data_IF_526788581779
#
_entry.id   IF_526788581779
#
_cell.length_a   1.000
_cell.length_b   1.000
_cell.length_c   1.000
_cell.angle_alpha   90.00
_cell.angle_beta   90.00
_cell.angle_gamma   90.00
#
_symmetry.space_group_name_H-M   'P 1'
#
loop_
_entity.id
_entity.type
_entity.pdbx_description
1 polymer ?
#
# COMPACT_ATOMS: atom_id res chain seq x y z
N UNK A 1 56.81 -7.55 -8.15
CA UNK A 1 55.88 -8.78 -8.90
C UNK A 1 54.88 -9.47 -8.14
N UNK A 2 54.71 -8.72 -6.96
CA UNK A 2 53.57 -9.29 -6.28
C UNK A 2 52.34 -8.11 -6.68
N UNK A 3 52.66 -7.23 -6.98
CA UNK A 3 51.35 -5.65 -7.17
C UNK A 3 50.45 -5.77 -8.07
N UNK A 4 50.80 -6.49 -9.21
CA UNK A 4 50.26 -6.59 -10.38
C UNK A 4 48.58 -7.70 -10.50
N UNK A 5 49.11 -8.61 -9.82
CA UNK A 5 48.15 -9.58 -9.58
C UNK A 5 46.68 -8.98 -9.02
N UNK A 6 46.79 -8.19 -8.09
CA UNK A 6 45.46 -7.46 -7.36
C UNK A 6 45.07 -6.63 -8.08
N UNK A 7 45.53 -6.33 -9.64
CA UNK A 7 44.88 -5.12 -9.99
C UNK A 7 44.14 -6.06 -10.92
N UNK A 8 44.42 -6.55 -11.43
CA UNK A 8 43.87 -7.62 -13.00
C UNK A 8 42.38 -8.23 -11.98
N UNK A 9 42.30 -8.86 -10.58
CA UNK A 9 41.25 -9.52 -10.13
C UNK A 9 40.20 -8.14 -9.94
N UNK A 10 40.43 -7.04 -9.79
CA UNK A 10 39.40 -6.25 -9.45
C UNK A 10 38.53 -5.17 -10.73
N UNK A 11 39.31 -5.65 -11.84
CA UNK A 11 38.70 -4.93 -13.13
C UNK A 11 37.72 -6.14 -13.50
N UNK A 12 37.33 -7.35 -13.47
CA UNK A 12 36.94 -8.55 -14.38
C UNK A 12 35.47 -8.32 -13.33
N UNK A 13 35.50 -8.01 -11.81
CA UNK A 13 34.06 -8.06 -11.32
C UNK A 13 33.29 -6.63 -12.29
N UNK A 14 31.66 -7.59 -12.81
CA UNK A 14 30.96 -6.63 -13.21
C UNK A 14 30.50 -6.01 -12.13
N UNK A 15 30.30 -4.56 -12.13
CA UNK A 15 29.60 -3.97 -10.90
C UNK A 15 28.25 -4.66 -10.97
N UNK A 16 27.87 -4.95 -9.82
CA UNK A 16 27.10 -5.70 -9.06
C UNK A 16 25.35 -4.74 -9.57
N UNK A 17 26.00 -3.46 -9.29
CA UNK A 17 24.88 -2.45 -9.75
C UNK A 17 25.38 -1.25 -11.00
N UNK A 18 24.63 -0.46 -11.63
CA UNK A 18 25.14 0.05 -12.56
C UNK A 18 23.85 1.17 -12.40
N UNK A 19 24.44 2.59 -12.43
CA UNK A 19 23.55 3.72 -11.82
C UNK A 19 22.86 4.41 -13.41
N UNK A 20 21.54 5.13 -13.07
CA UNK A 20 21.46 5.55 -13.89
C UNK A 20 22.12 6.60 -14.52
N UNK A 21 22.85 6.36 -15.94
CA UNK A 21 23.19 7.50 -17.02
C UNK A 21 22.94 8.84 -17.32
N UNK A 22 21.57 8.40 -17.31
CA UNK A 22 20.62 10.33 -17.83
C UNK A 22 20.27 11.27 -16.45
N UNK A 23 20.14 12.25 -16.88
CA UNK A 23 19.61 13.15 -16.01
C UNK A 23 18.04 13.39 -15.87
N UNK A 24 17.65 12.98 -17.26
CA UNK A 24 16.01 13.36 -17.48
C UNK A 24 15.31 11.83 -17.45
N UNK A 25 14.20 11.94 -16.81
CA UNK A 25 12.96 11.15 -17.98
C UNK A 25 11.82 11.45 -17.34
N UNK A 26 10.79 10.69 -18.99
CA UNK A 26 9.61 10.66 -18.73
C UNK A 26 9.22 9.61 -19.05
N UNK A 27 8.09 9.39 -18.48
CA UNK A 27 7.54 8.02 -18.19
C UNK A 27 5.78 7.94 -18.17
N UNK A 28 4.84 7.31 -19.17
CA UNK A 28 3.48 7.25 -18.23
C UNK A 28 3.79 6.18 -17.38
N UNK A 29 2.75 6.46 -16.31
CA UNK A 29 2.55 5.89 -15.03
C UNK A 29 0.89 5.42 -15.14
N UNK A 30 0.32 4.67 -15.04
CA UNK A 30 -0.77 3.25 -14.44
C UNK A 30 -0.81 3.32 -13.50
N UNK A 31 -1.80 3.80 -12.50
CA UNK A 31 -1.66 3.50 -11.13
C UNK A 31 -3.06 3.63 -10.59
N UNK A 32 -3.29 2.10 -10.25
CA UNK A 32 -4.69 1.55 -9.27
C UNK A 32 -4.42 0.97 -8.08
N UNK A 33 -5.26 1.48 -7.31
CA UNK A 33 -5.50 1.10 -5.86
C UNK A 33 -6.73 0.63 -5.58
N UNK A 34 -6.65 -0.73 -5.02
CA UNK A 34 -7.84 -1.31 -4.53
C UNK A 34 -7.77 -1.48 -2.78
N UNK A 35 -9.00 -1.58 -2.46
CA UNK A 35 -8.54 -1.24 -1.49
C UNK A 35 -10.25 -2.34 -0.71
N UNK A 36 -10.26 -2.83 0.76
CA UNK A 36 -11.05 -3.36 1.45
C UNK A 36 -10.71 -3.25 2.63
N UNK A 37 -12.09 -2.63 3.70
CA UNK A 37 -12.28 -2.15 4.77
C UNK A 37 -13.41 -3.66 5.09
N UNK A 38 -12.77 -4.65 6.17
CA UNK A 38 -13.61 -5.75 6.49
C UNK A 38 -14.06 -5.22 8.50
N UNK A 39 -14.98 -5.44 8.73
CA UNK A 39 -15.95 -5.15 10.12
C UNK A 39 -16.11 -6.31 10.76
N UNK A 40 -15.52 -6.77 11.78
CA UNK A 40 -16.21 -8.36 12.28
C UNK A 40 -16.95 -7.76 13.77
N UNK A 41 -17.27 -8.40 13.74
CA UNK A 41 -18.37 -8.38 15.16
C UNK A 41 -18.39 -9.87 15.70
N UNK A 42 -18.62 -9.67 17.46
CA UNK A 42 -18.04 -10.81 18.46
C UNK A 42 -18.62 -12.47 17.94
N UNK A 43 -19.79 -12.24 17.05
CA UNK A 43 -20.69 -13.82 16.40
C UNK A 43 -20.20 -13.87 15.34
N UNK A 44 -19.01 -13.32 14.83
CA UNK A 44 -18.70 -13.72 13.20
C UNK A 44 -19.19 -12.90 12.29
N UNK A 45 -20.11 -12.00 12.74
CA UNK A 45 -20.27 -11.13 11.72
C UNK A 45 -19.54 -10.37 10.98
N UNK A 46 -19.58 -10.28 9.54
CA UNK A 46 -18.65 -9.47 8.65
C UNK A 46 -18.90 -8.47 7.69
N UNK A 47 -18.86 -7.49 7.24
CA UNK A 47 -19.15 -6.71 6.61
C UNK A 47 -17.72 -5.80 6.10
N UNK A 48 -18.05 -5.77 4.62
CA UNK A 48 -16.87 -5.35 4.02
C UNK A 48 -17.49 -4.27 2.89
N UNK A 49 -16.77 -3.33 2.68
CA UNK A 49 -16.84 -2.24 2.04
C UNK A 49 -15.68 -2.10 1.09
N UNK A 50 -15.76 -1.48 -0.49
CA UNK A 50 -15.15 -1.43 -1.30
C UNK A 50 -15.24 -0.47 -1.91
N UNK A 51 -14.47 0.49 -2.26
CA UNK A 51 -14.55 1.24 -3.63
C UNK A 51 -14.67 0.76 -5.14
N UNK A 52 -14.99 1.88 -6.06
CA UNK A 52 -15.47 1.15 -7.25
C UNK A 52 -13.74 1.27 -7.70
N UNK A 53 -13.17 -0.07 -8.38
CA UNK A 53 -11.93 0.23 -9.35
C UNK A 53 -11.87 1.47 -9.99
N UNK A 54 -11.11 1.98 -9.57
CA UNK A 54 -9.84 3.61 -10.36
C UNK A 54 -8.99 3.48 -11.12
N UNK A 55 -8.95 3.75 -12.42
CA UNK A 55 -8.36 3.60 -13.24
C UNK A 55 -7.20 4.98 -14.01
N UNK A 56 -5.81 5.47 -13.12
CA UNK A 56 -5.60 6.38 -13.21
C UNK A 56 -4.55 6.16 -14.14
N UNK A 57 -4.25 7.28 -15.04
CA UNK A 57 -2.90 7.41 -15.86
C UNK A 57 -2.47 8.68 -16.07
N UNK A 58 -1.16 8.72 -16.06
CA UNK A 58 -0.57 9.87 -16.57
C UNK A 58 0.57 10.43 -17.05
N UNK A 59 1.02 11.44 -16.97
CA UNK A 59 2.36 11.80 -17.46
C UNK A 59 3.67 11.58 -15.99
N UNK A 60 4.92 11.80 -16.34
CA UNK A 60 5.83 11.78 -15.06
C UNK A 60 7.11 12.42 -15.98
N UNK A 61 7.46 13.16 -15.44
CA UNK A 61 8.74 13.94 -15.31
C UNK A 61 10.09 13.40 -14.27
N UNK A 62 10.61 13.56 -14.40
CA UNK A 62 11.74 13.14 -13.63
C UNK A 62 13.06 14.27 -14.09
N UNK A 63 13.81 13.95 -12.86
CA UNK A 63 14.93 15.23 -13.23
C UNK A 63 16.36 14.93 -11.55
N UNK A 64 17.31 14.06 -12.28
CA UNK A 64 17.59 13.10 -10.98
C UNK A 64 16.57 12.34 -10.00
N UNK A 65 16.57 12.72 -9.02
CA UNK A 65 15.70 12.01 -7.95
C UNK A 65 14.57 12.93 -7.97
N UNK A 66 14.26 13.79 -8.39
CA UNK A 66 12.83 14.56 -8.17
C UNK A 66 11.99 13.94 -9.80
N UNK A 67 10.99 13.63 -8.97
CA UNK A 67 9.99 12.85 -10.00
C UNK A 67 8.82 13.64 -9.80
N UNK A 68 8.04 14.43 -10.81
CA UNK A 68 6.94 14.71 -10.79
C UNK A 68 5.89 14.48 -11.88
N UNK A 69 4.43 14.20 -11.30
CA UNK A 69 3.73 13.91 -12.09
C UNK A 69 2.07 14.06 -11.92
N UNK A 70 1.23 14.00 -12.51
CA UNK A 70 -0.40 13.94 -12.39
C UNK A 70 -1.06 12.71 -13.01
N UNK A 71 -1.47 12.05 -12.48
CA UNK A 71 -2.53 10.96 -12.76
C UNK A 71 -3.98 11.29 -12.54
N UNK A 72 -4.68 10.93 -14.25
CA UNK A 72 -6.02 11.56 -14.15
C UNK A 72 -6.73 10.03 -13.70
N UNK A 73 -8.25 9.96 -13.43
CA UNK A 73 -9.06 8.85 -13.66
C UNK A 73 -9.69 8.52 -15.03
N UNK A 74 -9.31 7.63 -15.48
CA UNK A 74 -10.26 7.60 -16.95
C UNK A 74 -11.31 7.85 -16.92
N UNK A 75 -11.85 6.97 -15.93
CA UNK A 75 -13.35 6.82 -15.38
C UNK A 75 -14.36 8.08 -15.49
N UNK A 76 -13.59 8.95 -14.79
CA UNK A 76 -14.11 10.25 -14.81
C UNK A 76 -13.62 11.44 -15.49
N UNK A 77 -13.55 11.25 -17.02
CA UNK A 77 -12.90 12.36 -17.82
C UNK A 77 -14.65 12.54 -18.52
N UNK A 78 -14.80 11.95 -18.61
CA UNK A 78 -16.49 12.16 -19.49
C UNK A 78 -17.90 12.22 -18.31
N UNK A 79 -17.76 12.11 -17.36
CA UNK A 79 -18.73 12.46 -16.12
C UNK A 79 -19.43 13.78 -16.11
N UNK A 80 -20.16 14.16 -16.53
CA UNK A 80 -21.23 15.00 -15.50
C UNK A 80 -21.19 15.08 -13.97
N UNK A 81 -20.60 13.68 -13.71
CA UNK A 81 -21.13 12.98 -12.23
C UNK A 81 -19.90 12.98 -11.26
N UNK A 82 -20.75 13.73 -10.25
CA UNK A 82 -19.92 13.60 -9.06
C UNK A 82 -18.83 13.29 -8.65
N UNK A 83 -17.95 14.22 -8.67
CA UNK A 83 -16.33 14.10 -8.73
C UNK A 83 -16.18 12.75 -7.34
N UNK A 84 -15.49 11.99 -7.00
CA UNK A 84 -15.28 10.94 -6.22
C UNK A 84 -14.38 12.09 -5.26
N UNK A 85 -14.66 12.52 -3.94
CA UNK A 85 -13.82 13.01 -3.19
C UNK A 85 -12.73 12.42 -2.46
N UNK A 86 -12.28 11.11 -3.30
CA UNK A 86 -11.31 10.50 -2.73
C UNK A 86 -9.88 11.21 -3.16
N UNK A 87 -9.35 10.97 -1.32
CA UNK A 87 -7.82 12.08 -1.56
C UNK A 87 -6.68 10.87 -1.64
N UNK A 88 -5.63 10.86 -2.41
CA UNK A 88 -4.52 9.57 -2.34
C UNK A 88 -3.43 10.26 -2.67
N UNK A 89 -2.60 10.42 -1.45
CA UNK A 89 -0.80 10.62 -1.65
C UNK A 89 -0.29 9.45 -0.93
N UNK A 90 0.73 9.36 -2.11
CA UNK A 90 1.77 8.07 -1.56
C UNK A 90 2.94 8.53 -2.11
N UNK A 91 3.73 8.52 -1.13
CA UNK A 91 5.18 9.02 -1.65
C UNK A 91 6.18 7.62 -1.04
N UNK A 92 6.92 7.06 -1.86
CA UNK A 92 7.84 6.06 -1.80
C UNK A 92 9.08 6.32 -2.03
N UNK A 93 10.18 6.83 -1.36
CA UNK A 93 11.68 7.07 -1.64
C UNK A 93 12.61 6.03 -1.22
N UNK A 94 13.50 5.44 -2.33
CA UNK A 94 14.72 4.42 -1.80
C UNK A 94 15.87 4.93 -2.58
N UNK A 95 16.63 4.56 -1.46
CA UNK A 95 18.13 4.46 -1.51
C UNK A 95 18.64 3.54 -1.15
N UNK A 96 20.07 3.05 -0.93
CA UNK A 96 20.71 2.06 -1.22
C UNK A 96 20.18 1.40 0.49
N UNK A 97 20.46 1.79 1.24
CA UNK A 97 20.04 1.25 2.37
C UNK A 97 18.65 1.73 3.26
N UNK A 98 18.25 2.35 2.80
CA UNK A 98 17.27 2.93 3.55
C UNK A 98 15.57 2.80 2.75
N UNK A 99 14.12 2.68 3.28
CA UNK A 99 13.44 2.86 2.34
C UNK A 99 12.02 3.94 3.64
N UNK A 100 11.81 4.52 2.80
CA UNK A 100 10.43 5.79 3.09
C UNK A 100 8.98 5.16 2.90
N UNK A 101 8.66 5.29 2.88
CA UNK A 101 6.92 5.60 2.74
C UNK A 101 6.13 6.13 3.54
N UNK A 102 5.62 7.35 3.06
CA UNK A 102 4.66 8.14 3.56
C UNK A 102 3.01 7.93 2.63
N UNK A 103 2.40 7.61 3.16
CA UNK A 103 0.69 7.52 2.11
C UNK A 103 -0.71 8.33 3.17
N UNK A 104 -1.33 9.15 2.63
CA UNK A 104 -2.16 9.34 3.20
C UNK A 104 -3.57 9.18 2.07
N UNK A 105 -4.78 8.59 2.62
CA UNK A 105 -6.09 8.14 1.96
C UNK A 105 -6.82 8.28 2.45
N UNK A 106 -7.59 9.35 1.96
CA UNK A 106 -8.88 9.23 1.99
C UNK A 106 -10.13 8.80 1.33
N UNK A 107 -11.31 8.08 1.65
CA UNK A 107 -12.49 7.49 0.86
C UNK A 107 -13.15 8.61 0.32
N UNK A 108 -13.64 8.24 -0.69
CA UNK A 108 -14.70 8.96 -1.84
C UNK A 108 -15.95 8.47 -0.72
N UNK A 109 -16.90 8.84 -2.28
CA UNK A 109 -18.39 8.40 -1.38
C UNK A 109 -18.70 7.62 -3.07
N UNK A 110 -17.21 6.72 -3.47
CA UNK A 110 -17.81 5.78 -4.33
C UNK A 110 -18.19 4.00 -4.34
N UNK A 111 -18.30 3.74 -2.75
CA UNK A 111 -18.07 2.91 -1.66
C UNK A 111 -19.39 1.89 -1.78
N UNK A 112 -19.45 1.12 -2.04
CA UNK A 112 -19.80 -0.35 -2.36
C UNK A 112 -20.31 -1.36 -1.04
N UNK A 113 -21.01 -1.77 -0.51
CA UNK A 113 -21.31 -3.08 0.37
C UNK A 113 -20.67 -4.35 -0.72
N UNK A 114 -19.69 -4.56 -0.61
CA UNK A 114 -19.13 -5.86 -1.28
C UNK A 114 -19.21 -6.98 -0.93
N UNK A 115 -19.68 -7.42 0.36
CA UNK A 115 -19.92 -8.58 1.49
C UNK A 115 -20.29 -7.95 2.66
N UNK A 116 -22.06 -8.66 3.12
CA UNK A 116 -22.05 -8.68 4.29
C UNK A 116 -22.51 -10.27 4.97
N UNK A 117 -22.33 -10.83 5.59
CA UNK A 117 -22.32 -11.87 6.00
C UNK A 117 -22.92 -11.46 8.00
N UNK A 118 -23.74 -12.33 8.48
CA UNK A 118 -24.95 -11.72 9.47
C UNK A 118 -24.90 -13.37 10.40
N UNK A 119 -24.30 -13.94 9.98
CA UNK A 119 -24.07 -15.50 10.47
C UNK A 119 -25.21 -16.63 9.20
N UNK A 120 -25.43 -17.58 10.06
CA UNK A 120 -25.79 -18.67 9.38
C UNK A 120 -27.50 -18.01 9.18
N UNK A 121 -28.05 -18.95 7.72
CA UNK A 121 -29.16 -18.12 7.54
C UNK A 121 -30.17 -17.19 7.01
N UNK A 122 -29.08 -16.27 6.90
CA UNK A 122 -29.22 -15.09 6.62
C UNK A 122 -29.06 -14.33 5.30
N UNK A 123 -30.05 -14.46 4.03
CA UNK A 123 -29.78 -14.17 2.99
C UNK A 123 -29.25 -12.72 2.96
N UNK A 124 -28.18 -12.52 2.35
CA UNK A 124 -27.61 -10.62 2.09
C UNK A 124 -27.37 -10.52 0.76
N UNK A 125 -27.58 -11.67 0.20
CA UNK A 125 -26.99 -11.21 -1.66
C UNK A 125 -27.57 -10.45 -2.26
N UNK A 126 -29.26 -9.68 -1.48
CA UNK A 126 -29.54 -8.38 -2.45
C UNK A 126 -28.54 -7.29 -2.10
N UNK A 127 -28.21 -7.03 -1.20
CA UNK A 127 -27.05 -6.25 -0.73
C UNK A 127 -25.78 -6.30 -1.41
N UNK A 128 -25.03 -6.73 -1.93
CA UNK A 128 -23.99 -6.97 -2.57
C UNK A 128 -23.98 -6.10 -3.78
N UNK A 129 -22.83 -5.38 -3.79
CA UNK A 129 -22.72 -4.01 -4.75
C UNK A 129 -23.52 -2.76 -4.88
N UNK A 130 -24.15 -3.00 -3.45
CA UNK A 130 -25.09 -1.71 -3.53
C UNK A 130 -24.20 -0.34 -2.94
N UNK A 131 -24.44 0.57 -3.64
CA UNK A 131 -23.52 1.84 -3.12
C UNK A 131 -23.94 1.99 -2.00
N UNK A 132 -23.16 2.26 -1.53
CA UNK A 132 -23.13 2.48 0.39
C UNK A 132 -21.95 4.33 0.12
N UNK A 133 -22.74 5.39 0.48
CA UNK A 133 -21.67 6.59 0.52
C UNK A 133 -21.74 6.81 2.27
N UNK A 134 -22.28 6.11 2.86
CA UNK A 134 -22.70 6.11 4.32
C UNK A 134 -20.99 5.42 5.20
N UNK A 135 -19.94 5.01 3.97
CA UNK A 135 -18.83 4.69 4.42
C UNK A 135 -17.63 5.70 4.44
N UNK A 136 -17.16 6.06 5.57
CA UNK A 136 -15.59 6.65 5.52
C UNK A 136 -14.94 6.54 6.01
N UNK A 137 -13.42 6.36 5.64
CA UNK A 137 -12.15 5.74 6.11
C UNK A 137 -10.95 6.39 5.71
N UNK A 138 -9.84 6.95 6.79
CA UNK A 138 -8.30 7.61 6.39
C UNK A 138 -7.70 6.90 7.17
N UNK A 139 -6.47 6.86 6.27
CA UNK A 139 -5.73 6.17 6.72
C UNK A 139 -4.73 6.94 6.35
N UNK A 140 -3.45 7.17 7.23
CA UNK A 140 -2.30 7.86 7.53
C UNK A 140 -0.72 6.98 7.78
N UNK A 141 -0.16 7.27 7.03
CA UNK A 141 0.92 6.20 7.38
C UNK A 141 2.58 6.89 7.05
N UNK A 142 3.36 6.25 7.84
CA UNK A 142 5.29 6.08 7.66
C UNK A 142 5.70 5.14 7.74
N UNK A 143 5.76 4.58 7.19
CA UNK A 143 7.20 3.41 7.28
C UNK A 143 8.62 3.68 6.92
N UNK A 144 9.55 3.61 7.83
CA UNK A 144 11.09 3.56 7.53
C UNK A 144 11.19 2.42 7.44
N UNK A 145 12.19 1.56 6.55
CA UNK A 145 13.04 0.57 6.52
C UNK A 145 14.42 0.00 6.21
N UNK A 146 15.10 -0.43 7.07
CA UNK A 146 16.60 -0.31 6.49
C UNK A 146 16.57 -1.85 6.20
N UNK A 147 17.75 -1.93 4.87
CA UNK A 147 18.32 -2.69 4.07
C UNK A 147 19.69 -3.07 4.61
N UNK A 148 19.78 -4.66 4.98
CA UNK A 148 21.10 -4.75 5.20
C UNK A 148 22.11 -5.36 4.42
N UNK A 149 21.71 -6.09 3.19
CA UNK A 149 22.68 -6.44 1.92
C UNK A 149 22.46 -5.32 1.31
N UNK A 150 22.36 -4.32 1.52
CA UNK A 150 22.43 -2.90 0.22
C UNK A 150 23.05 -2.45 -0.60
N UNK A 151 24.86 -3.42 -0.35
CA UNK A 151 25.66 -3.42 -1.12
C UNK A 151 25.54 -4.12 -2.39
N UNK A 152 24.06 -5.12 -2.33
CA UNK A 152 24.22 -6.69 -3.49
C UNK A 152 22.62 -6.39 -3.79
N UNK A 153 21.42 -5.79 -2.74
CA UNK A 153 20.09 -5.76 -3.39
C UNK A 153 19.60 -4.68 -3.52
N UNK A 154 19.00 -3.91 -4.03
CA UNK A 154 18.78 -2.97 -4.46
C UNK A 154 17.20 -2.47 -4.53
N UNK A 155 16.42 -1.98 -3.83
CA UNK A 155 15.06 -1.99 -3.94
C UNK A 155 14.95 -0.50 -5.37
N UNK A 156 15.93 0.65 -5.61
CA UNK A 156 15.57 1.55 -6.54
C UNK A 156 16.03 0.53 -7.43
N UNK A 157 16.31 -0.38 -7.82
CA UNK A 157 16.25 -1.19 -9.00
C UNK A 157 14.76 -1.96 -9.69
N UNK A 158 14.32 -2.24 -9.12
CA UNK A 158 13.01 -2.82 -8.54
C UNK A 158 11.99 -2.09 -8.60
N UNK A 159 12.18 -0.86 -8.31
CA UNK A 159 10.73 0.36 -8.33
C UNK A 159 10.71 1.66 -8.67
N UNK A 160 12.06 1.98 -8.78
CA UNK A 160 12.14 3.52 -9.12
C UNK A 160 13.23 3.79 -10.51
N UNK A 161 13.55 2.60 -10.75
CA UNK A 161 14.73 2.03 -12.19
C UNK A 161 15.57 3.29 -12.00
N UNK A 162 15.86 3.62 -11.23
CA UNK A 162 17.21 4.82 -11.16
C UNK A 162 18.42 3.74 -10.75
N UNK A 163 18.43 2.33 -10.76
CA UNK A 163 19.35 1.83 -10.42
C UNK A 163 19.56 0.68 -11.57
N UNK A 164 20.47 -0.32 -12.20
CA UNK A 164 20.01 -1.45 -12.93
C UNK A 164 20.88 -2.56 -11.81
N UNK A 165 20.39 -3.52 -11.27
CA UNK A 165 21.02 -4.36 -10.81
C UNK A 165 21.55 -5.58 -11.61
N UNK A 166 22.69 -6.12 -11.69
CA UNK A 166 22.96 -7.82 -12.68
C UNK A 166 23.41 -8.44 -12.35
N UNK A 167 23.06 -8.87 -11.44
CA UNK A 167 23.33 -10.18 -10.20
C UNK A 167 22.05 -10.25 -9.44
N UNK A 168 21.80 -11.43 -9.59
CA UNK A 168 20.46 -11.58 -8.61
C UNK A 168 20.98 -12.10 -6.91
N UNK A 169 19.96 -11.23 -5.93
CA UNK A 169 20.42 -11.10 -4.78
C UNK A 169 19.29 -11.09 -4.10
N UNK A 170 19.50 -11.20 -2.74
CA UNK A 170 18.32 -10.88 -1.62
C UNK A 170 18.76 -10.35 -0.34
N UNK A 171 18.04 -9.74 0.77
CA UNK A 171 18.20 -8.97 1.68
C UNK A 171 17.16 -9.16 2.85
N UNK A 172 17.99 -9.27 4.32
CA UNK A 172 16.86 -9.26 5.36
C UNK A 172 16.85 -7.25 5.24
N UNK A 173 15.66 -7.21 5.99
CA UNK A 173 14.88 -5.85 6.05
C UNK A 173 14.26 -5.50 7.75
N UNK A 174 14.66 -4.67 8.06
CA UNK A 174 13.97 -4.41 9.46
C UNK A 174 13.59 -2.91 9.08
N UNK A 175 12.53 -2.90 9.65
CA UNK A 175 11.62 -0.92 9.74
C UNK A 175 10.59 -1.01 10.93
N UNK A 176 10.10 0.21 10.82
CA UNK A 176 9.86 0.76 11.86
C UNK A 176 8.04 1.69 11.04
N UNK A 177 7.48 1.23 11.64
CA UNK A 177 5.65 1.84 11.04
C UNK A 177 5.02 2.65 12.06
N UNK A 178 4.34 3.34 11.62
CA UNK A 178 3.56 4.39 12.13
C UNK A 178 1.97 4.73 11.10
N UNK A 179 1.29 4.19 11.63
CA UNK A 179 -0.26 4.27 10.69
C UNK A 179 -1.16 4.92 11.74
N UNK A 180 -2.20 6.08 11.09
CA UNK A 180 -3.79 6.29 12.06
C UNK A 180 -4.35 5.93 11.12
N UNK A 181 -5.49 5.13 11.63
CA UNK A 181 -6.99 5.18 10.80
C UNK A 181 -7.94 5.74 11.87
N UNK A 182 -8.79 5.91 10.52
CA UNK A 182 -10.16 6.50 11.25
C UNK A 182 -11.42 5.83 10.41
N UNK A 183 -12.18 5.35 10.65
CA UNK A 183 -13.43 4.60 10.57
C UNK A 183 -14.63 5.29 10.84
N UNK A 184 -15.35 5.62 9.85
CA UNK A 184 -17.08 6.04 10.50
C UNK A 184 -18.19 5.68 9.69
N UNK A 185 -18.98 4.84 10.40
CA UNK A 185 -20.01 4.06 9.31
C UNK A 185 -21.77 4.63 9.82
N UNK A 186 -22.20 5.55 8.75
CA UNK A 186 -23.61 5.79 9.32
C UNK A 186 -24.43 4.86 8.92
N UNK A 187 -24.47 4.60 10.19
CA UNK A 187 -25.67 2.85 9.91
C UNK A 187 -27.46 3.13 10.20
N UNK A 188 -27.47 4.49 10.43
CA UNK A 188 -29.32 5.05 10.01
C UNK A 188 -29.14 4.92 8.10
N UNK A 189 -28.22 5.22 7.22
CA UNK A 189 -28.10 5.18 5.94
C UNK A 189 -27.99 3.46 5.74
N UNK A 190 -27.11 2.76 6.56
CA UNK A 190 -27.04 1.66 6.19
C UNK A 190 -28.63 0.83 6.54
N UNK A 191 -29.53 0.79 7.49
CA UNK A 191 -30.35 0.65 8.04
C UNK A 191 -31.84 0.87 6.87
N UNK A 192 -31.75 1.73 6.38
CA UNK A 192 -32.31 1.94 5.19
C UNK A 192 -32.49 1.24 3.77
N UNK A 193 -30.94 1.31 3.08
CA UNK A 193 -31.15 0.36 2.64
C UNK A 193 -31.46 -0.71 2.42
N UNK A 194 -31.30 -1.35 4.02
CA UNK A 194 -31.47 -2.89 4.32
C UNK A 194 -32.78 -2.97 4.21
N UNK A 195 -33.67 -2.45 4.54
CA UNK A 195 -35.14 -1.94 4.46
C UNK A 195 -35.69 -2.03 3.44
N UNK A 196 -34.94 -0.97 2.15
CA UNK A 196 -35.38 -1.20 0.77
C UNK A 196 -35.22 -2.27 0.60
N UNK A 197 -34.12 -3.15 0.34
CA UNK A 197 -33.65 -4.17 -0.45
C UNK A 197 -34.16 -6.12 0.06
N UNK A 198 -34.40 -5.88 1.95
CA UNK A 198 -34.59 -7.28 1.93
C UNK A 198 -35.65 -7.12 2.16
N UNK A 199 -36.22 -9.14 2.72
CA UNK A 199 -37.74 -8.80 2.66
C UNK A 199 -38.14 -9.14 4.47
N UNK A 200 -39.00 -9.10 5.10
CA UNK A 200 -38.97 -9.08 5.92
C UNK A 200 -38.56 -9.77 7.26
N UNK A 201 -38.47 -11.19 7.15
CA UNK A 201 -38.06 -11.96 7.45
C UNK A 201 -35.81 -12.10 8.08
N UNK A 202 -35.75 -11.60 6.16
CA UNK A 202 -34.24 -11.81 6.68
C UNK A 202 -34.17 -9.94 6.97
N UNK A 203 -34.98 -8.98 7.22
CA UNK A 203 -34.66 -8.04 8.32
C UNK A 203 -34.62 -8.19 10.20
N UNK A 204 -35.73 -8.64 10.11
CA UNK A 204 -35.59 -9.36 11.70
C UNK A 204 -34.86 -9.93 11.95
N UNK A 205 -34.32 -10.99 11.31
CA UNK A 205 -32.85 -11.36 11.41
C UNK A 205 -31.94 -10.81 11.76
N UNK A 206 -31.71 -9.73 10.57
CA UNK A 206 -30.67 -9.03 10.43
C UNK A 206 -30.68 -7.59 12.00
N UNK A 207 -31.79 -7.20 12.08
CA UNK A 207 -31.67 -6.95 13.65
C UNK A 207 -31.66 -7.24 14.86
N UNK A 208 -31.66 -8.72 15.04
CA UNK A 208 -31.43 -9.46 16.01
C UNK A 208 -29.98 -9.65 16.09
N UNK A 209 -29.31 -10.01 15.11
CA UNK A 209 -28.07 -10.38 14.87
C UNK A 209 -27.11 -9.22 14.73
N UNK A 210 -27.42 -7.93 14.21
CA UNK A 210 -26.46 -6.67 14.38
C UNK A 210 -26.31 -6.35 16.22
N UNK A 211 -25.26 -6.73 16.43
CA UNK A 211 -25.01 -6.69 17.77
C UNK A 211 -24.03 -5.01 18.08
N UNK A 212 -24.62 -4.47 19.21
CA UNK A 212 -23.95 -3.48 19.52
C UNK A 212 -23.02 -3.12 19.48
N UNK A 213 -22.03 -4.43 19.17
CA UNK A 213 -20.51 -4.36 19.30
C UNK A 213 -20.28 -3.97 17.89
N UNK A 214 -21.04 -4.13 16.70
CA UNK A 214 -20.75 -3.25 15.46
C UNK A 214 -21.30 -1.98 15.26
N UNK A 215 -22.19 -1.59 16.23
CA UNK A 215 -22.67 0.09 15.77
C UNK A 215 -21.88 1.28 16.38
N UNK A 216 -20.50 1.43 16.07
CA UNK A 216 -19.38 2.49 16.46
C UNK A 216 -20.23 3.85 15.60
N UNK A 217 -20.48 4.54 15.58
CA UNK A 217 -20.10 5.67 14.87
C UNK A 217 -18.87 6.04 14.30
N UNK A 218 -18.12 6.03 15.09
CA UNK A 218 -16.78 6.46 14.57
C UNK A 218 -15.57 5.55 15.59
N UNK A 219 -14.64 5.09 14.88
CA UNK A 219 -13.39 4.66 15.59
C UNK A 219 -12.26 5.43 14.88
N UNK A 220 -10.91 5.82 15.58
CA UNK A 220 -10.10 6.61 15.61
C UNK A 220 -9.19 5.17 16.34
N UNK A 221 -7.86 4.82 15.53
CA UNK A 221 -6.50 4.36 16.33
C UNK A 221 -5.49 4.34 15.92
N UNK A 222 -3.99 4.56 16.24
CA UNK A 222 -2.90 4.75 15.87
C UNK A 222 -2.16 3.32 16.10
N UNK A 223 -1.27 2.74 15.15
CA UNK A 223 -0.36 1.78 15.03
C UNK A 223 1.14 2.06 15.08
N UNK A 224 1.87 1.57 16.19
CA UNK A 224 2.93 1.52 15.97
C UNK A 224 3.52 0.33 16.02
N UNK A 225 4.37 -0.03 14.88
CA UNK A 225 4.76 -1.08 14.15
C UNK A 225 6.15 -1.51 14.28
N UNK A 226 6.83 -2.65 14.32
CA UNK A 226 8.42 -3.49 14.45
C UNK A 226 7.92 -4.38 13.24
N UNK A 227 8.90 -4.06 12.29
CA UNK A 227 8.43 -4.82 10.76
C UNK A 227 10.46 -5.91 11.01
N UNK A 228 10.11 -7.13 10.02
CA UNK A 228 11.24 -7.75 10.06
C UNK A 228 10.62 -8.61 8.45
N UNK A 229 11.51 -8.17 7.79
CA UNK A 229 11.36 -9.46 6.02
C UNK A 229 12.29 -9.57 5.90
N UNK A 230 12.24 -10.34 4.26
CA UNK A 230 12.98 -10.64 3.53
C UNK A 230 12.39 -10.04 2.03
N UNK A 231 13.28 -9.51 1.17
CA UNK A 231 13.02 -9.71 -0.57
C UNK A 231 14.19 -9.91 -0.88
N UNK A 232 14.10 -10.79 -2.39
CA UNK A 232 14.89 -11.37 -3.02
C UNK A 232 14.88 -10.20 -4.49
N UNK A 233 15.98 -9.98 -5.17
CA UNK A 233 15.61 -9.66 -6.75
C UNK A 233 16.39 -10.95 -7.30
N UNK A 234 15.60 -11.36 -8.10
CA UNK A 234 15.99 -12.42 -9.18
C UNK A 234 16.23 -11.68 -10.68
N UNK A 235 16.76 -11.99 -10.95
CA UNK A 235 17.26 -11.05 -12.63
C UNK A 235 17.61 -12.39 -13.54
N UNK A 236 16.52 -12.47 -13.85
CA UNK A 236 16.74 -13.97 -14.79
C UNK A 236 16.94 -13.46 -16.24
N UNK A 237 17.12 -12.42 -16.91
CA UNK A 237 17.45 -12.51 -18.13
C UNK A 237 18.09 -11.04 -18.52
N UNK A 238 18.47 -10.49 -19.69
CA UNK A 238 19.72 -9.61 -19.80
C UNK A 238 18.61 -8.47 -19.96
N UNK A 239 19.07 -7.71 -18.78
CA UNK A 239 17.80 -6.11 -18.38
C UNK A 239 16.66 -6.65 -17.94
N UNK A 240 16.35 -7.84 -17.73
CA UNK A 240 15.00 -8.09 -16.44
C UNK A 240 15.56 -8.59 -15.40
N UNK A 241 14.56 -7.96 -14.77
CA UNK A 241 14.49 -8.27 -12.66
C UNK A 241 13.06 -8.70 -12.06
N UNK A 242 12.95 -9.74 -11.09
CA UNK A 242 11.63 -9.67 -10.65
C UNK A 242 11.93 -9.46 -9.30
N UNK A 243 11.61 -8.83 -8.62
CA UNK A 243 11.42 -8.74 -6.94
C UNK A 243 10.30 -9.41 -6.48
N UNK A 244 10.70 -10.02 -5.36
CA UNK A 244 9.82 -10.30 -4.22
C UNK A 244 9.72 -10.09 -2.92
N UNK A 245 8.86 -9.26 -2.16
CA UNK A 245 9.42 -9.17 -1.07
C UNK A 245 8.36 -9.46 0.14
N UNK A 246 8.43 -10.20 1.09
CA UNK A 246 7.34 -10.12 2.28
C UNK A 246 8.20 -10.00 3.28
N UNK A 247 7.08 -8.63 3.80
CA UNK A 247 7.48 -8.15 5.74
C UNK A 247 6.19 -8.48 6.38
N UNK A 248 6.57 -9.25 7.75
CA UNK A 248 5.55 -9.08 8.97
C UNK A 248 5.71 -8.18 10.22
N UNK A 249 5.11 -7.57 10.21
CA UNK A 249 4.99 -6.53 11.49
C UNK A 249 4.27 -7.11 12.52
N UNK A 250 4.61 -6.75 14.03
CA UNK A 250 4.11 -6.38 15.40
C UNK A 250 3.50 -5.08 15.46
N UNK A 251 2.53 -5.19 15.36
CA UNK A 251 2.11 -3.40 15.33
C UNK A 251 1.03 -3.46 17.17
N UNK A 252 1.60 -2.55 17.62
CA UNK A 252 0.38 -1.97 18.99
C UNK A 252 -0.31 -0.68 18.42
N UNK A 253 -1.36 -1.16 18.54
CA UNK A 253 -2.69 -0.17 18.61
C UNK A 253 -2.81 0.46 19.76
N UNK A 254 -3.03 2.01 19.79
CA UNK A 254 -4.03 2.92 20.59
C UNK A 254 -4.67 3.52 20.23
N UNK A 255 -6.23 2.80 20.88
CA UNK A 255 -7.15 3.72 20.48
C UNK A 255 -7.30 4.94 21.02
N UNK A 256 -7.89 5.98 19.74
CA UNK A 256 -7.84 7.52 19.82
C UNK A 256 -8.77 7.88 20.50
N UNK A 257 -9.28 8.70 21.76
CA UNK A 257 -10.34 9.03 22.27
C UNK A 257 -9.77 11.01 21.70
N UNK A 258 -11.36 11.63 21.76
CA UNK A 258 -11.60 12.67 21.65
C UNK A 258 -11.31 13.23 22.66
N UNK A 259 -11.18 13.30 23.79
CA UNK A 259 -9.91 13.91 24.97
C UNK A 259 -8.40 13.18 24.91
N UNK A 260 -8.26 14.46 24.66
CA UNK A 260 -6.82 14.89 24.43
C UNK A 260 -6.14 14.38 25.96
N UNK A 261 -6.36 14.61 27.42
CA UNK A 261 -5.54 13.79 28.29
C UNK A 261 -6.18 12.54 28.33
N UNK A 262 -6.56 12.17 27.36
CA UNK A 262 -7.04 10.08 27.66
C UNK A 262 -6.14 9.95 26.37
N UNK A 263 -6.02 10.52 25.14
CA UNK A 263 -5.41 10.25 24.21
C UNK A 263 -3.68 9.89 24.21
N UNK A 264 -3.12 10.57 25.33
CA UNK A 264 -1.43 10.53 26.03
C UNK A 264 -1.34 9.18 26.02
N UNK A 265 -0.37 8.30 25.09
CA UNK A 265 0.57 7.13 25.34
C UNK A 265 1.09 7.39 26.85
N UNK A 266 0.56 6.39 27.47
CA UNK A 266 0.96 6.09 28.77
C UNK A 266 1.54 4.79 28.60
N UNK A 267 3.24 4.24 28.95
CA UNK A 267 2.94 3.16 29.24
C UNK A 267 2.37 2.23 30.53
N UNK A 268 2.17 2.96 31.42
CA UNK A 268 0.90 2.53 32.54
C UNK A 268 -0.09 1.94 31.70
N UNK A 269 -0.83 2.24 30.71
CA UNK A 269 -1.72 1.29 30.33
C UNK A 269 -1.14 0.56 29.05
N UNK A 270 0.07 0.31 29.29
CA UNK A 270 0.43 -0.59 28.06
C UNK A 270 -0.30 -2.16 28.24
N UNK A 271 -0.81 -2.64 27.46
CA UNK A 271 -1.66 -3.92 27.13
C UNK A 271 -1.30 -5.10 26.12
N UNK A 272 -1.29 -6.05 26.45
CA UNK A 272 -0.77 -6.96 25.80
C UNK A 272 -1.54 -7.29 24.38
N UNK A 273 -2.77 -7.48 24.77
CA UNK A 273 -4.40 -7.29 23.95
C UNK A 273 -4.19 -6.47 22.89
N UNK A 274 -3.34 -5.58 23.02
CA UNK A 274 -3.69 -4.38 21.89
C UNK A 274 -2.41 -5.00 20.34
N UNK A 275 -1.76 -6.12 20.88
CA UNK A 275 -1.25 -6.16 19.79
C UNK A 275 -1.22 -6.96 18.66
N UNK A 276 -1.17 -6.70 17.35
CA UNK A 276 -1.79 -7.54 15.83
C UNK A 276 -0.57 -7.68 15.39
N UNK A 277 -0.54 -8.62 14.03
CA UNK A 277 0.06 -8.73 12.96
C UNK A 277 -0.25 -7.94 12.03
N UNK A 278 0.86 -6.96 11.50
CA UNK A 278 0.79 -6.37 9.88
C UNK A 278 1.32 -7.35 9.13
N UNK A 279 0.87 -7.26 7.79
CA UNK A 279 1.74 -7.90 6.32
C UNK A 279 1.87 -6.45 5.37
N UNK A 280 3.14 -6.35 5.09
CA UNK A 280 3.27 -5.75 3.91
C UNK A 280 3.84 -7.18 2.42
N UNK A 281 3.45 -7.41 1.36
CA UNK A 281 3.95 -7.75 0.18
C UNK A 281 4.10 -7.31 -0.59
N UNK A 282 5.24 -7.03 -1.76
CA UNK A 282 5.75 -6.10 -2.62
C UNK A 282 6.44 -7.13 -3.76
N UNK A 283 6.17 -6.75 -5.04
CA UNK A 283 6.04 -7.55 -5.98
C UNK A 283 6.59 -6.56 -7.23
N UNK A 284 7.48 -7.24 -8.27
CA UNK A 284 7.94 -6.12 -9.02
C UNK A 284 8.66 -6.55 -10.36
N UNK A 285 8.39 -6.68 -11.30
CA UNK A 285 8.73 -7.04 -12.35
C UNK A 285 9.63 -5.92 -13.30
N UNK A 286 10.92 -5.86 -13.78
CA UNK A 286 10.71 -4.58 -14.47
C UNK A 286 11.79 -4.83 -15.51
N UNK A 287 12.01 -4.27 -16.81
CA UNK A 287 12.55 -3.96 -17.69
C UNK A 287 13.61 -3.29 -17.65
N UNK A 288 14.64 -2.92 -18.14
CA UNK A 288 15.61 -1.68 -18.19
C UNK A 288 16.81 -1.74 -18.57
N UNK A 289 17.03 -1.19 -19.83
CA UNK A 289 18.17 -0.91 -21.14
C UNK A 289 18.97 0.16 -20.49
N UNK A 290 18.47 1.28 -19.30
CA UNK A 290 19.28 2.60 -19.14
C UNK A 290 18.44 3.26 -19.67
N UNK A 291 18.46 2.97 -21.56
CA UNK A 291 17.28 4.59 -21.99
C UNK A 291 16.08 4.19 -21.96
N UNK A 292 15.87 3.03 -22.07
CA UNK A 292 13.94 2.60 -22.19
C UNK A 292 13.89 1.56 -20.66
N UNK A 293 13.15 2.18 -20.45
CA UNK A 293 12.25 1.16 -19.28
C UNK A 293 10.88 0.93 -19.10
N UNK A 294 10.34 -0.33 -18.72
CA UNK A 294 9.30 -0.93 -18.26
C UNK A 294 8.96 -1.45 -16.97
N UNK A 295 8.39 -1.62 -16.37
CA UNK A 295 8.07 -1.66 -15.00
C UNK A 295 6.55 -1.91 -15.26
N UNK A 296 6.16 -3.00 -13.66
CA UNK A 296 5.10 -3.38 -13.07
C UNK A 296 5.02 -3.87 -11.63
N UNK A 297 4.33 -3.13 -10.81
CA UNK A 297 4.95 -3.45 -9.49
C UNK A 297 3.61 -3.72 -8.66
N UNK A 298 3.15 -3.98 -7.58
CA UNK A 298 2.39 -4.35 -6.21
C UNK A 298 2.43 -4.16 -5.04
N UNK A 299 1.83 -3.06 -4.34
CA UNK A 299 2.68 -3.60 -2.82
C UNK A 299 0.82 -4.04 -2.29
N UNK A 300 1.02 -4.76 -1.22
CA UNK A 300 0.00 -5.27 -0.73
C UNK A 300 0.41 -4.99 0.82
N UNK A 301 -0.68 -4.51 1.47
CA UNK A 301 -0.82 -3.93 2.90
C UNK A 301 -1.89 -4.40 3.64
N UNK A 302 -2.06 -5.06 4.33
CA UNK A 302 -2.51 -5.81 5.61
C UNK A 302 -2.56 -5.30 6.83
N UNK A 303 -3.73 -4.24 7.30
CA UNK A 303 -3.67 -3.58 8.88
C UNK A 303 -4.91 -4.45 9.38
N UNK A 304 -4.40 -5.16 10.35
CA UNK A 304 -5.66 -6.04 11.32
C UNK A 304 -5.39 -4.80 13.01
N UNK A 305 -6.94 -4.61 13.06
CA UNK A 305 -7.10 -3.65 14.11
C UNK A 305 -7.55 -4.97 15.22
N UNK A 306 -7.73 -5.73 16.45
CA UNK A 306 -8.73 -5.79 17.30
C UNK A 306 -9.12 -4.90 18.51
N UNK A 307 -10.33 -5.21 18.67
CA UNK A 307 -10.57 -4.35 20.05
C UNK A 307 -11.55 -5.48 20.42
N UNK A 308 -11.75 -5.42 22.09
CA UNK A 308 -12.72 -6.11 23.08
C UNK A 308 -14.13 -6.92 22.51
N UNK A 309 -14.67 -6.11 21.73
CA UNK A 309 -15.65 -6.43 21.02
C UNK A 309 -15.60 -6.47 19.33
N UNK A 310 -14.71 -5.79 18.40
CA UNK A 310 -14.73 -6.23 17.49
C UNK A 310 -13.22 -5.71 16.66
N UNK A 311 -13.25 -6.05 15.46
CA UNK A 311 -12.24 -6.50 14.79
C UNK A 311 -12.16 -6.05 12.97
N UNK A 312 -11.14 -4.97 12.90
CA UNK A 312 -10.95 -4.55 11.62
C UNK A 312 -10.04 -5.68 10.83
N UNK A 313 -10.24 -5.37 9.26
CA UNK A 313 -8.70 -5.78 8.33
C UNK A 313 -9.40 -4.71 7.10
N UNK A 314 -8.31 -3.95 7.31
CA UNK A 314 -7.80 -2.52 6.49
C UNK A 314 -6.75 -3.65 5.40
N UNK A 315 -7.53 -4.03 4.15
CA UNK A 315 -6.71 -4.36 3.13
C UNK A 315 -5.90 -3.72 1.79
N UNK A 316 -5.35 -3.26 1.56
CA UNK A 316 -4.61 -2.27 0.30
C UNK A 316 -3.94 -3.30 -0.72
N UNK A 317 -4.11 -2.78 -1.99
CA UNK A 317 -3.41 -3.02 -3.16
C UNK A 317 -2.92 -2.04 -3.73
N UNK A 318 -1.85 -1.65 -3.92
CA UNK A 318 -1.24 -0.75 -4.86
C UNK A 318 -0.73 -0.82 -6.03
N UNK A 319 -1.53 -1.03 -7.22
CA UNK A 319 -0.27 -1.75 -8.70
C UNK A 319 0.14 -0.31 -9.55
N UNK A 320 1.25 -0.16 -9.85
CA UNK A 320 1.73 0.57 -10.59
C UNK A 320 2.50 -0.40 -11.63
N UNK A 321 1.81 0.17 -12.97
CA UNK A 321 2.54 0.26 -14.50
C UNK A 321 3.39 1.24 -14.68
N UNK A 322 4.95 1.37 -15.66
CA UNK A 322 4.97 2.32 -16.39
C UNK A 322 6.32 2.10 -16.89
N UNK A 323 5.93 2.59 -18.26
CA UNK A 323 6.69 2.88 -19.25
C UNK A 323 7.53 4.09 -19.23
N UNK A 324 8.63 4.36 -19.79
CA UNK A 324 9.00 5.34 -20.06
C UNK A 324 10.79 5.53 -20.88
N UNK A 325 11.38 6.80 -20.63
CA UNK A 325 12.87 7.04 -21.55
C UNK A 325 13.02 7.72 -20.85
N UNK A 326 14.55 7.82 -20.55
CA UNK A 326 15.73 8.44 -20.29
C UNK A 326 16.78 8.82 -21.31
N UNK A 327 17.15 10.38 -21.02
CA UNK A 327 17.80 11.43 -21.61
C UNK A 327 18.59 12.59 -21.25
N UNK A 328 19.22 12.75 -21.96
CA UNK A 328 20.14 13.83 -21.31
C UNK A 328 21.41 13.41 -20.33
N UNK A 329 22.40 12.26 -21.15
CA UNK A 329 23.51 11.66 -20.54
C UNK A 329 24.37 12.69 -19.11
N UNK A 330 24.64 12.56 -18.63
CA UNK A 330 25.26 12.98 -17.24
C UNK A 330 27.07 12.92 -17.52
N UNK A 331 27.38 14.03 -17.89
CA UNK A 331 29.17 14.42 -18.02
C UNK A 331 29.63 13.43 -17.54
N UNK A 332 29.88 12.64 -16.57
CA UNK A 332 30.90 11.47 -15.99
C UNK A 332 30.23 10.71 -17.50
N UNK A 333 29.20 10.48 -18.17
CA UNK A 333 29.57 9.56 -18.88
C UNK A 333 29.14 9.93 -20.48
N UNK A 334 29.53 11.52 -20.91
CA UNK A 334 29.84 12.14 -22.30
C UNK A 334 31.02 11.82 -22.68
N UNK A 335 32.16 11.51 -22.41
CA UNK A 335 33.88 11.21 -22.35
C UNK A 335 33.77 9.94 -22.75
N UNK A 336 33.15 8.57 -22.78
CA UNK A 336 33.68 7.27 -23.04
C UNK A 336 33.10 6.89 -24.73
N UNK A 337 33.84 8.19 -25.97
CA UNK A 337 33.79 7.58 -27.18
C UNK A 337 34.63 6.26 -27.20
#
# INVERSE_FOLDING_TARGET
>A
ATTEIYTLSLHDALPIFEPQHFNYTVMLQNTNTYEVYTLYGEEGQRISFAPDPSWRLGPYVGWRWVFLGYTLDLKHINAKSNHSSKKEFNLSLYSSMLGVDLFWRQTGNDYHIQRMNLGENVNTNALKKVSFDGFKGSIKGLNLYYIFNHRKFSYPAAYSQSTRQKTSAGSWMVGLGYTQHQLEVDWDKLSTIVDERLNQDAKDQLKAKIDSSLMFSKVRYSDYSATVGYGYNWVFAKNWLFNASLSVGLAYNHSRSDDPELDKFNLKNFNFKNFNFDGVGRFGVVWNNDRWYAGLSTVIHSYNYHKDHFSTNNSCMAQKGNIGVNFGKKREYKTVK
#
